data_IF_547317274282
#
_entry.id   IF_547317274282
#
_cell.length_a   1.000
_cell.length_b   1.000
_cell.length_c   1.000
_cell.angle_alpha   90.00
_cell.angle_beta   90.00
_cell.angle_gamma   90.00
#
_symmetry.space_group_name_H-M   'P 1'
#
loop_
_entity.id
_entity.type
_entity.pdbx_description
1 polymer ?
#
# COMPACT_ATOMS: atom_id res chain seq x y z
N UNK A 1 37.11 -10.03 -11.88
CA UNK A 1 37.13 -10.83 -13.01
C UNK A 1 35.61 -10.32 -13.66
N UNK A 2 35.09 -10.20 -14.86
CA UNK A 2 33.78 -10.36 -15.70
C UNK A 2 33.10 -11.38 -15.29
N UNK A 3 31.72 -11.65 -15.21
CA UNK A 3 31.01 -13.02 -14.52
C UNK A 3 31.33 -14.14 -15.92
N UNK A 4 31.25 -15.21 -14.99
CA UNK A 4 31.32 -16.44 -16.10
C UNK A 4 29.91 -16.89 -16.57
N UNK A 5 30.04 -17.38 -17.80
CA UNK A 5 28.91 -18.16 -18.04
C UNK A 5 28.81 -19.06 -17.52
N UNK A 6 29.42 -19.66 -17.02
CA UNK A 6 29.47 -21.15 -15.83
C UNK A 6 28.36 -20.24 -14.76
N UNK A 7 29.56 -19.39 -14.40
CA UNK A 7 28.78 -18.56 -12.86
C UNK A 7 26.92 -18.39 -13.32
N UNK A 8 26.81 -17.86 -14.63
CA UNK A 8 25.25 -17.33 -14.91
C UNK A 8 24.83 -18.71 -15.11
N UNK A 9 24.89 -19.37 -15.68
CA UNK A 9 24.38 -20.90 -15.88
C UNK A 9 24.15 -21.23 -14.16
N UNK A 10 24.89 -21.38 -13.17
CA UNK A 10 24.71 -21.55 -11.73
C UNK A 10 23.89 -21.04 -11.22
N UNK A 11 23.80 -19.41 -11.54
CA UNK A 11 22.98 -18.87 -10.86
C UNK A 11 21.81 -18.78 -11.45
N UNK A 12 21.49 -19.09 -12.56
CA UNK A 12 19.57 -18.88 -12.93
C UNK A 12 19.33 -20.84 -12.62
N UNK A 13 19.98 -21.27 -12.62
CA UNK A 13 19.75 -23.19 -12.02
C UNK A 13 19.59 -22.92 -10.84
N UNK A 14 20.35 -22.27 -9.56
CA UNK A 14 20.19 -22.02 -7.86
C UNK A 14 18.96 -21.06 -8.14
N UNK A 15 18.51 -20.08 -8.97
CA UNK A 15 17.36 -19.36 -8.97
C UNK A 15 16.08 -19.77 -9.26
N UNK A 16 16.12 -21.19 -10.33
CA UNK A 16 15.01 -21.75 -10.59
C UNK A 16 14.48 -23.12 -9.54
N UNK A 17 15.27 -23.17 -8.78
CA UNK A 17 14.94 -23.98 -7.95
C UNK A 17 14.33 -23.48 -6.68
N UNK A 18 14.80 -21.94 -6.80
CA UNK A 18 13.73 -21.11 -5.83
C UNK A 18 12.64 -20.41 -6.24
N UNK A 19 12.29 -20.71 -7.27
CA UNK A 19 11.27 -19.79 -8.24
C UNK A 19 10.18 -19.35 -7.65
N UNK A 20 9.64 -20.54 -7.11
CA UNK A 20 8.48 -20.54 -6.14
C UNK A 20 8.48 -19.77 -5.19
N UNK A 21 9.45 -19.68 -4.12
CA UNK A 21 9.38 -18.73 -2.99
C UNK A 21 9.55 -17.50 -3.48
N UNK A 22 10.12 -16.73 -4.85
CA UNK A 22 9.84 -15.51 -5.47
C UNK A 22 8.58 -15.36 -5.83
N UNK A 23 8.07 -16.59 -6.17
CA UNK A 23 6.26 -16.22 -6.18
C UNK A 23 5.86 -16.01 -4.98
N UNK A 24 6.19 -16.70 -4.22
CA UNK A 24 4.99 -16.19 -2.81
C UNK A 24 5.91 -15.36 -2.31
N UNK A 25 6.96 -14.67 -2.23
CA UNK A 25 7.29 -13.28 -1.56
C UNK A 25 6.44 -12.34 -2.29
N UNK A 26 6.32 -12.27 -3.95
CA UNK A 26 5.74 -11.56 -4.68
C UNK A 26 4.30 -11.29 -4.30
N UNK A 27 3.52 -12.14 -4.12
CA UNK A 27 2.03 -12.59 -3.96
C UNK A 27 2.13 -12.14 -2.23
N UNK A 28 3.00 -12.17 -1.80
CA UNK A 28 2.90 -11.72 -0.15
C UNK A 28 2.78 -10.11 -0.36
N UNK A 29 4.02 -9.49 -0.98
CA UNK A 29 4.21 -8.60 -0.25
C UNK A 29 3.46 -7.82 -1.09
N UNK A 30 2.86 -7.80 -2.44
CA UNK A 30 1.71 -7.14 -3.25
C UNK A 30 0.36 -6.89 -2.11
N UNK A 31 0.30 -8.20 -1.52
CA UNK A 31 -1.14 -8.32 -0.56
C UNK A 31 -1.12 -7.63 0.44
N UNK A 32 -0.08 -7.69 1.15
CA UNK A 32 0.26 -6.73 2.23
C UNK A 32 0.21 -4.72 1.94
N UNK A 33 0.93 -5.01 0.70
CA UNK A 33 0.52 -3.32 0.98
C UNK A 33 -0.35 -3.13 0.26
N UNK A 34 -1.41 -3.92 -0.55
CA UNK A 34 -2.47 -3.67 -1.02
C UNK A 34 -3.61 -3.27 0.12
N UNK A 35 -3.36 -4.27 1.32
CA UNK A 35 -4.12 -4.51 2.94
C UNK A 35 -4.04 -2.64 3.64
N UNK A 36 -2.54 -3.05 3.94
CA UNK A 36 -1.60 -2.09 4.76
C UNK A 36 -1.88 -0.89 4.21
N UNK A 37 -1.58 -0.84 3.28
CA UNK A 37 -0.85 0.97 2.30
C UNK A 37 -2.30 1.60 1.54
N UNK A 38 -2.54 0.50 0.30
CA UNK A 38 -3.50 0.97 -0.09
C UNK A 38 -5.07 1.48 0.26
N UNK A 39 -5.49 0.19 0.96
CA UNK A 39 -6.77 0.13 1.45
C UNK A 39 -6.99 1.20 2.77
N UNK A 40 -5.82 0.61 3.65
CA UNK A 40 -5.59 1.74 5.22
C UNK A 40 -5.61 2.84 4.93
N UNK A 41 -5.04 3.47 3.72
CA UNK A 41 -4.55 4.77 3.38
C UNK A 41 -5.90 5.53 2.57
N UNK A 42 -6.68 5.09 1.91
CA UNK A 42 -7.79 5.17 0.79
C UNK A 42 -7.13 5.86 0.00
N UNK A 43 -6.35 5.24 -0.38
CA UNK A 43 -5.53 5.66 -1.78
C UNK A 43 -6.03 4.88 -2.94
N UNK A 44 -6.30 5.69 -3.99
CA UNK A 44 -6.31 5.64 -5.13
C UNK A 44 -4.95 4.57 -6.08
N UNK A 45 -4.38 3.06 -5.95
CA UNK A 45 -3.82 2.59 -6.81
C UNK A 45 -3.91 1.15 -7.36
N UNK A 46 -3.34 0.96 -8.00
CA UNK A 46 -3.46 -0.47 -8.77
C UNK A 46 -2.23 -1.28 -8.20
N UNK A 47 -1.99 -2.90 -7.74
CA UNK A 47 -1.19 -2.98 -6.86
C UNK A 47 -0.79 -4.57 -7.80
N UNK A 48 0.99 -4.78 -8.73
CA UNK A 48 0.80 -5.90 -9.32
C UNK A 48 2.27 -6.71 -9.22
N UNK A 49 2.43 -7.65 -9.13
CA UNK A 49 3.51 -8.53 -8.76
C UNK A 49 3.96 -9.45 -9.69
N UNK A 50 5.14 -9.72 -9.25
CA UNK A 50 5.82 -10.69 -10.59
C UNK A 50 6.93 -11.22 -9.74
N UNK A 51 7.30 -12.47 -10.08
CA UNK A 51 8.83 -13.04 -10.20
C UNK A 51 9.29 -13.18 -11.24
N UNK A 52 10.91 -12.52 -11.44
CA UNK A 52 11.62 -12.35 -12.48
C UNK A 52 11.48 -14.31 -13.77
N UNK A 53 11.07 -14.19 -14.71
CA UNK A 53 11.23 -15.53 -15.17
C UNK A 53 12.69 -15.85 -15.17
N UNK A 54 13.49 -17.24 -15.18
CA UNK A 54 14.69 -17.52 -15.61
C UNK A 54 15.23 -17.14 -16.23
N UNK A 55 14.55 -17.46 -17.62
CA UNK A 55 15.11 -16.68 -19.13
C UNK A 55 15.41 -15.28 -18.98
N UNK A 56 14.56 -14.63 -18.42
CA UNK A 56 14.62 -12.67 -18.04
C UNK A 56 16.03 -12.63 -17.32
N UNK A 57 15.84 -13.25 -16.28
CA UNK A 57 17.19 -13.46 -15.30
C UNK A 57 18.67 -13.77 -16.17
N UNK A 58 18.73 -14.96 -17.02
CA UNK A 58 19.87 -14.76 -17.71
C UNK A 58 20.35 -14.30 -18.59
N UNK A 59 19.32 -13.42 -19.10
CA UNK A 59 19.19 -11.86 -20.15
C UNK A 59 19.96 -11.30 -19.33
N UNK A 60 19.88 -10.60 -18.54
CA UNK A 60 19.69 -9.34 -17.27
C UNK A 60 21.39 -9.81 -17.12
N UNK A 61 21.66 -11.10 -17.15
CA UNK A 61 23.27 -11.48 -16.03
C UNK A 61 23.97 -11.31 -17.28
N UNK A 62 23.42 -11.75 -18.97
CA UNK A 62 24.30 -11.52 -19.51
C UNK A 62 24.95 -9.91 -20.25
N UNK A 63 23.71 -9.48 -20.15
CA UNK A 63 23.95 -8.30 -21.35
C UNK A 63 24.15 -7.09 -20.02
N UNK A 64 23.66 -7.31 -18.84
CA UNK A 64 23.85 -5.64 -18.05
C UNK A 64 25.25 -5.72 -17.06
N UNK A 65 25.28 -7.12 -16.67
CA UNK A 65 26.33 -7.85 -15.89
C UNK A 65 27.56 -8.15 -16.10
N UNK A 66 27.55 -9.33 -17.21
CA UNK A 66 28.55 -9.87 -17.79
C UNK A 66 29.99 -8.63 -17.64
N UNK A 67 30.38 -7.62 -17.91
CA UNK A 67 31.19 -6.82 -17.69
C UNK A 67 31.79 -6.12 -16.40
N UNK A 68 30.92 -6.50 -15.07
CA UNK A 68 30.41 -5.53 -14.13
C UNK A 68 31.83 -6.57 -13.10
N UNK A 69 32.68 -5.47 -12.51
CA UNK A 69 33.70 -6.05 -11.98
C UNK A 69 32.91 -6.67 -10.42
N UNK A 70 33.93 -7.61 -9.97
CA UNK A 70 33.56 -7.78 -8.45
C UNK A 70 32.38 -8.74 -8.36
N UNK A 71 31.80 -9.28 -9.65
CA UNK A 71 30.49 -10.58 -9.54
C UNK A 71 31.06 -12.14 -9.45
N UNK A 72 31.79 -12.54 -8.63
CA UNK A 72 32.66 -14.00 -9.29
C UNK A 72 31.96 -14.77 -8.21
N UNK A 73 30.76 -14.96 -7.53
CA UNK A 73 29.83 -16.05 -6.88
C UNK A 73 28.80 -16.01 -7.75
N UNK A 74 28.36 -17.24 -7.19
CA UNK A 74 26.72 -17.32 -7.68
C UNK A 74 25.67 -16.30 -6.66
N UNK A 75 26.19 -16.31 -5.39
CA UNK A 75 25.36 -15.33 -4.88
C UNK A 75 25.28 -13.97 -5.40
N UNK A 76 26.77 -13.47 -5.38
CA UNK A 76 27.05 -11.53 -6.09
C UNK A 76 26.41 -11.60 -7.16
N UNK A 77 26.20 -12.33 -7.90
CA UNK A 77 25.03 -13.00 -9.19
C UNK A 77 23.77 -12.57 -8.94
N UNK A 78 23.03 -13.43 -7.84
CA UNK A 78 22.14 -12.93 -7.55
C UNK A 78 21.64 -11.97 -6.89
N UNK A 79 22.20 -11.27 -5.68
CA UNK A 79 21.88 -10.64 -4.60
C UNK A 79 22.30 -9.02 -5.40
N UNK A 80 22.79 -9.23 -6.86
CA UNK A 80 23.07 -8.07 -7.50
C UNK A 80 22.02 -7.93 -8.48
N UNK A 81 20.77 -8.48 -8.44
CA UNK A 81 19.75 -8.43 -9.11
C UNK A 81 18.65 -8.04 -8.61
N UNK A 82 18.38 -6.61 -8.19
CA UNK A 82 17.29 -6.11 -7.07
C UNK A 82 15.26 -6.66 -7.48
N UNK A 83 15.56 -7.14 -8.93
CA UNK A 83 14.02 -7.22 -8.78
C UNK A 83 13.65 -9.22 -9.33
N UNK A 84 14.13 -9.65 -8.59
CA UNK A 84 14.19 -11.14 -8.68
C UNK A 84 12.81 -11.34 -8.22
N UNK A 85 11.86 -11.00 -7.66
CA UNK A 85 10.83 -10.72 -6.95
C UNK A 85 10.47 -8.85 -7.03
N UNK A 86 9.15 -9.04 -7.59
CA UNK A 86 9.11 -7.66 -8.10
C UNK A 86 7.47 -7.24 -7.55
N UNK A 87 7.15 -6.53 -7.39
CA UNK A 87 6.08 -5.44 -6.99
C UNK A 87 5.62 -4.27 -7.51
N UNK A 88 4.60 -3.78 -7.90
CA UNK A 88 4.41 -2.58 -8.73
C UNK A 88 3.48 -1.89 -8.08
N UNK A 89 3.06 -0.59 -7.56
CA UNK A 89 2.24 0.02 -7.03
C UNK A 89 2.00 1.36 -8.14
N UNK A 90 1.04 1.53 -8.83
CA UNK A 90 0.93 2.17 -9.74
C UNK A 90 -0.19 3.31 -9.18
N UNK A 91 0.09 4.65 -8.85
CA UNK A 91 -0.73 5.54 -7.83
C UNK A 91 -1.94 6.31 -8.81
N UNK A 92 -2.79 6.76 -8.82
CA UNK A 92 -4.22 7.54 -9.79
C UNK A 92 -3.43 9.09 -9.84
N UNK A 93 -2.67 9.38 -8.56
CA UNK A 93 -1.89 10.76 -8.50
C UNK A 93 -0.53 10.67 -8.29
N UNK A 94 0.29 11.47 -8.93
CA UNK A 94 1.40 11.36 -8.75
C UNK A 94 1.86 11.77 -7.25
N UNK A 95 1.08 12.99 -6.42
CA UNK A 95 1.45 13.23 -5.38
C UNK A 95 1.21 12.03 -4.20
N UNK A 96 0.78 10.99 -4.74
CA UNK A 96 0.48 9.98 -3.76
C UNK A 96 1.83 9.28 -3.20
N UNK A 97 2.80 8.99 -4.53
CA UNK A 97 3.51 8.43 -4.57
C UNK A 97 4.28 8.22 -3.32
N UNK A 98 4.83 9.83 -3.19
CA UNK A 98 5.80 9.84 -1.91
C UNK A 98 5.04 9.37 -0.32
N UNK A 99 3.74 9.45 -0.58
CA UNK A 99 2.98 8.99 0.74
C UNK A 99 3.25 7.39 0.51
N UNK A 100 3.10 6.90 -0.55
CA UNK A 100 3.50 5.37 -0.56
C UNK A 100 4.70 4.64 0.21
N UNK A 101 5.31 5.72 -0.51
CA UNK A 101 6.97 5.28 -0.37
C UNK A 101 7.18 5.19 1.55
N UNK A 102 6.72 6.13 1.67
CA UNK A 102 6.75 6.46 3.19
C UNK A 102 6.20 5.35 4.10
N UNK A 103 4.86 4.38 3.69
CA UNK A 103 4.72 3.53 4.46
C UNK A 103 5.02 2.30 3.98
N UNK A 104 5.31 2.14 3.08
CA UNK A 104 6.79 0.90 2.32
C UNK A 104 7.75 0.99 3.55
N UNK A 105 7.79 2.42 3.95
CA UNK A 105 9.51 2.20 4.86
C UNK A 105 8.80 1.79 6.16
N UNK A 106 8.04 2.12 6.49
CA UNK A 106 7.18 1.52 7.81
C UNK A 106 6.64 0.25 8.00
N UNK A 107 6.17 -0.05 6.84
CA UNK A 107 5.99 -1.77 6.94
C UNK A 107 7.03 -2.97 6.30
N UNK A 108 7.62 -3.11 6.14
CA UNK A 108 9.09 -3.92 5.41
C UNK A 108 10.41 -3.41 6.61
N UNK A 109 11.00 -3.92 6.38
CA UNK A 109 12.71 -4.16 6.78
C UNK A 109 13.36 -4.12 5.26
N UNK A 110 14.27 -3.63 4.98
CA UNK A 110 15.52 -3.43 3.86
C UNK A 110 16.25 -4.78 4.17
N UNK A 111 17.21 -4.62 3.05
CA UNK A 111 18.04 -5.83 2.88
C UNK A 111 18.77 -6.11 3.94
N UNK A 112 18.94 -7.31 4.21
CA UNK A 112 20.27 -8.20 5.18
C UNK A 112 19.32 -7.26 6.54
N UNK A 113 18.63 -7.29 7.14
CA UNK A 113 17.80 -6.49 8.19
C UNK A 113 18.07 -5.39 8.38
N UNK A 114 18.41 -4.08 7.47
CA UNK A 114 18.61 -2.76 7.62
C UNK A 114 17.28 -2.10 7.39
N UNK A 115 17.76 -0.77 7.07
CA UNK A 115 15.96 0.19 6.61
C UNK A 115 15.93 -0.10 4.92
N UNK A 116 14.91 -0.21 4.98
CA UNK A 116 14.53 -0.32 3.24
C UNK A 116 15.52 0.67 2.56
N UNK A 117 16.06 0.27 1.50
CA UNK A 117 16.68 0.88 0.38
C UNK A 117 15.72 1.70 -0.62
N UNK A 118 15.66 2.91 -0.93
CA UNK A 118 15.10 3.85 -1.60
C UNK A 118 15.96 4.84 -2.85
N UNK A 119 15.29 5.02 -3.75
CA UNK A 119 16.21 5.13 -5.02
C UNK A 119 14.86 5.84 -6.09
N UNK A 120 15.41 6.89 -5.79
CA UNK A 120 14.12 8.09 -6.83
C UNK A 120 14.97 7.66 -8.13
N UNK A 121 14.19 7.32 -9.20
CA UNK A 121 14.85 6.90 -10.82
C UNK A 121 14.67 8.26 -11.82
N UNK A 122 13.74 9.45 -11.03
CA UNK A 122 13.72 10.30 -11.90
C UNK A 122 15.07 10.94 -12.51
N UNK A 123 15.14 11.09 -13.92
CA UNK A 123 15.93 11.56 -14.45
C UNK A 123 15.87 12.83 -15.52
N UNK A 124 16.86 13.49 -15.13
CA UNK A 124 16.66 14.91 -16.02
C UNK A 124 16.85 15.17 -17.31
N UNK A 125 16.31 14.77 -18.18
CA UNK A 125 16.30 14.63 -19.91
C UNK A 125 15.29 13.21 -20.43
N UNK A 126 14.78 12.24 -19.56
CA UNK A 126 13.87 11.30 -19.15
C UNK A 126 12.50 11.78 -18.83
N UNK A 127 11.99 10.47 -19.44
CA UNK A 127 10.35 10.63 -18.72
C UNK A 127 10.22 9.42 -18.13
N UNK A 128 10.99 8.70 -18.07
CA UNK A 128 11.11 7.73 -17.01
C UNK A 128 11.11 8.58 -15.26
N UNK A 129 9.84 7.74 -14.69
CA UNK A 129 9.59 8.34 -13.34
C UNK A 129 9.22 7.29 -12.57
N UNK A 130 9.64 6.63 -11.45
CA UNK A 130 9.93 5.84 -10.84
C UNK A 130 10.38 5.86 -9.42
N UNK A 131 10.04 5.24 -8.15
CA UNK A 131 10.62 5.27 -6.86
C UNK A 131 10.68 3.66 -6.44
N UNK A 132 12.14 3.47 -6.78
CA UNK A 132 12.17 1.86 -6.25
C UNK A 132 12.77 1.51 -4.71
N UNK A 133 11.98 0.51 -4.19
CA UNK A 133 12.21 0.41 -2.61
C UNK A 133 12.32 -1.07 -2.69
N UNK A 134 13.82 -1.62 -2.11
CA UNK A 134 14.23 -2.48 -1.87
C UNK A 134 13.62 -3.10 -0.37
N UNK A 135 12.98 -4.14 -0.23
CA UNK A 135 12.35 -4.30 0.76
C UNK A 135 13.27 -6.27 1.23
N UNK A 136 12.27 -6.64 2.68
CA UNK A 136 12.40 -7.86 3.33
C UNK A 136 11.44 -7.82 4.19
N UNK A 137 10.92 -8.84 4.26
CA UNK A 137 9.50 -9.38 5.33
C UNK A 137 10.63 -8.82 6.54
N UNK A 138 9.66 -8.34 7.46
CA UNK A 138 9.99 -7.92 8.82
C UNK A 138 9.97 -9.87 9.94
N UNK A 139 10.51 -9.82 10.78
CA UNK A 139 10.70 -10.89 11.81
C UNK A 139 9.05 -11.41 11.54
N UNK A 140 8.35 -10.82 11.88
CA UNK A 140 6.59 -10.60 12.32
C UNK A 140 5.98 -11.47 11.20
N UNK A 141 6.24 -11.47 9.82
CA UNK A 141 5.81 -11.97 8.75
C UNK A 141 6.32 -12.92 8.30
N UNK A 142 7.79 -13.61 8.93
CA UNK A 142 8.20 -14.68 8.70
C UNK A 142 8.05 -16.35 9.55
N UNK A 143 6.60 -15.95 10.52
CA UNK A 143 6.11 -17.51 11.09
C UNK A 143 5.14 -18.04 9.25
N UNK A 144 5.32 -19.38 10.08
CA UNK A 144 4.50 -20.60 9.31
C UNK A 144 3.37 -20.03 8.48
N UNK A 145 3.09 -19.89 7.33
CA UNK A 145 3.94 -20.50 6.23
C UNK A 145 5.06 -19.84 5.81
N UNK A 146 5.76 -18.75 6.18
CA UNK A 146 6.17 -17.71 5.38
C UNK A 146 7.98 -18.23 5.59
N UNK A 147 7.79 -18.57 6.68
CA UNK A 147 9.97 -19.05 7.55
C UNK A 147 10.58 -19.39 6.34
N UNK A 148 10.19 -19.49 5.20
CA UNK A 148 11.03 -20.01 3.94
C UNK A 148 11.57 -19.11 2.97
N UNK A 149 10.85 -17.35 3.18
CA UNK A 149 10.97 -16.54 3.13
C UNK A 149 12.33 -15.72 3.31
N UNK A 150 12.64 -15.93 4.29
CA UNK A 150 13.60 -15.08 5.46
C UNK A 150 15.02 -14.88 4.05
N UNK A 151 15.77 -13.65 4.30
CA UNK A 151 16.36 -13.68 3.56
C UNK A 151 16.25 -12.84 2.14
N UNK A 152 15.25 -13.44 1.43
CA UNK A 152 14.95 -13.09 0.34
C UNK A 152 14.27 -11.48 0.34
N UNK A 153 14.61 -10.70 -0.79
CA UNK A 153 14.44 -9.78 -0.86
C UNK A 153 13.06 -8.84 -2.12
N UNK A 154 12.66 -8.57 -1.81
CA UNK A 154 11.45 -7.63 -3.23
C UNK A 154 11.54 -6.67 -3.48
N UNK A 155 11.98 -6.40 -4.91
CA UNK A 155 11.61 -4.44 -5.41
C UNK A 155 10.14 -3.71 -5.88
N UNK A 156 10.19 -3.07 -4.57
CA UNK A 156 8.26 -2.35 -5.04
C UNK A 156 8.91 -0.96 -5.73
N UNK A 157 8.40 -0.63 -6.97
CA UNK A 157 8.58 -0.05 -8.22
C UNK A 157 6.64 1.13 -7.55
N UNK A 158 7.34 2.08 -7.32
CA UNK A 158 5.99 2.90 -7.29
C UNK A 158 6.15 4.15 -7.99
N UNK A 159 4.86 4.56 -9.02
CA UNK A 159 5.02 5.35 -10.15
C UNK A 159 3.74 5.71 -10.48
N UNK A 160 3.28 6.32 -11.03
CA UNK A 160 2.04 7.26 -11.21
C UNK A 160 1.46 6.04 -12.55
N UNK A 161 0.14 5.90 -12.39
CA UNK A 161 -0.11 5.14 -13.73
C UNK A 161 -0.07 5.75 -15.60
N UNK A 162 -0.42 6.86 -15.12
CA UNK A 162 0.99 7.22 -16.71
C UNK A 162 1.70 7.08 -17.00
N UNK A 163 3.02 7.44 -15.59
CA UNK A 163 4.37 7.48 -15.91
C UNK A 163 4.46 5.49 -15.72
N UNK A 164 3.76 4.68 -15.68
CA UNK A 164 4.14 3.29 -15.82
C UNK A 164 3.14 3.08 -17.31
N UNK A 165 2.55 3.41 -17.68
CA UNK A 165 2.02 3.17 -19.12
C UNK A 165 4.00 4.00 -20.14
N UNK A 166 4.32 4.75 -19.70
CA UNK A 166 5.46 5.61 -20.73
C UNK A 166 6.51 4.49 -20.65
N UNK A 167 6.64 4.01 -19.26
CA UNK A 167 8.18 2.83 -18.42
C UNK A 167 8.19 1.53 -18.97
N UNK A 168 7.12 1.04 -19.41
CA UNK A 168 6.58 -0.04 -19.99
C UNK A 168 7.03 0.01 -21.44
N UNK A 169 6.62 0.80 -22.07
CA UNK A 169 6.89 1.13 -23.53
C UNK A 169 8.03 1.24 -23.74
N UNK A 170 8.36 2.60 -23.24
CA UNK A 170 10.23 2.72 -23.12
C UNK A 170 10.81 1.48 -23.11
N UNK A 171 10.47 0.42 -22.12
CA UNK A 171 11.18 -0.38 -21.66
C UNK A 171 11.13 -1.85 -22.81
N UNK A 172 10.10 -1.73 -23.20
CA UNK A 172 9.57 -3.16 -24.55
C UNK A 172 10.43 -2.74 -25.76
N UNK A 173 10.05 -1.26 -25.94
CA UNK A 173 11.04 -0.86 -27.12
C UNK A 173 12.93 -0.64 -27.22
N UNK A 174 12.83 0.24 -26.15
CA UNK A 174 14.33 0.15 -25.79
C UNK A 174 15.45 -0.67 -25.19
N UNK A 175 14.51 -1.31 -24.42
CA UNK A 175 15.49 -3.04 -23.82
C UNK A 175 15.36 -3.68 -24.99
N UNK A 176 14.50 -4.26 -25.48
CA UNK A 176 14.31 -5.34 -25.92
C UNK A 176 14.06 -4.78 -27.78
N UNK A 177 14.98 -4.37 -27.98
CA UNK A 177 15.03 -4.38 -29.86
C UNK A 177 15.64 -5.27 -30.47
N UNK A 178 14.58 -6.10 -31.31
CA UNK A 178 15.12 -7.44 -32.20
C UNK A 178 15.58 -6.81 -33.50
N UNK A 179 15.47 -5.51 -33.71
CA UNK A 179 16.14 -5.52 -34.86
C UNK A 179 16.43 -3.54 -34.99
N UNK A 180 17.67 -3.59 -34.20
CA UNK A 180 18.74 -2.68 -33.59
C UNK A 180 17.67 -1.67 -33.05
N UNK A 181 18.44 -0.07 -32.54
CA UNK A 181 17.90 0.91 -31.92
C UNK A 181 16.55 1.65 -32.43
N UNK A 182 15.99 2.58 -31.99
CA UNK A 182 14.67 3.41 -32.55
C UNK A 182 14.92 3.97 -33.36
N UNK A 183 14.21 4.30 -34.30
CA UNK A 183 14.20 5.11 -35.50
C UNK A 183 13.79 6.47 -34.88
N UNK A 184 13.51 7.67 -36.10
CA UNK A 184 13.91 8.91 -35.33
C UNK A 184 12.56 8.87 -35.10
N UNK A 185 11.36 8.61 -36.11
CA UNK A 185 9.92 8.81 -35.75
C UNK A 185 9.42 7.89 -34.08
N UNK A 186 9.73 6.71 -33.96
CA UNK A 186 9.54 6.17 -32.69
C UNK A 186 10.33 7.37 -31.44
N UNK A 187 11.32 7.32 -31.61
CA UNK A 187 11.96 8.94 -30.72
C UNK A 187 11.20 9.98 -30.50
N UNK A 188 10.81 10.47 -31.45
CA UNK A 188 9.68 10.82 -31.26
C UNK A 188 8.69 11.07 -30.90
N UNK A 189 8.20 9.86 -30.96
CA UNK A 189 6.71 9.41 -30.93
C UNK A 189 6.42 8.83 -29.17
N UNK A 190 7.67 8.39 -28.78
CA UNK A 190 8.34 8.38 -27.42
C UNK A 190 8.05 9.84 -26.09
N UNK A 191 8.64 10.60 -27.03
CA UNK A 191 8.91 12.47 -26.54
C UNK A 191 7.17 12.74 -26.29
N UNK A 192 6.45 12.64 -27.44
CA UNK A 192 4.95 13.29 -27.27
C UNK A 192 4.21 12.33 -26.14
N UNK A 193 5.06 11.54 -26.03
CA UNK A 193 3.98 10.60 -25.26
C UNK A 193 4.60 10.76 -23.74
N UNK A 194 6.07 11.32 -23.65
CA UNK A 194 6.36 11.03 -22.73
C UNK A 194 5.72 12.58 -22.00
N UNK A 195 5.51 13.45 -22.33
CA UNK A 195 4.82 15.39 -22.48
C UNK A 195 3.54 15.10 -22.17
N UNK A 196 2.85 14.00 -22.90
CA UNK A 196 1.43 13.74 -22.53
C UNK A 196 1.12 13.51 -21.76
N UNK A 197 1.93 12.30 -20.67
CA UNK A 197 1.80 11.50 -19.16
C UNK A 197 2.22 12.58 -18.15
N UNK A 198 3.09 13.54 -18.04
CA UNK A 198 3.54 14.78 -17.10
C UNK A 198 2.06 15.51 -17.47
N UNK A 199 1.82 15.72 -18.52
CA UNK A 199 0.60 17.10 -18.60
C UNK A 199 -0.81 16.27 -17.86
N UNK A 200 -0.79 15.14 -18.17
CA UNK A 200 -1.81 14.39 -17.79
C UNK A 200 -1.79 14.16 -16.61
N UNK A 201 -0.47 14.13 -15.83
CA UNK A 201 -0.57 13.62 -14.04
C UNK A 201 -1.00 15.06 -13.62
N UNK A 202 -0.54 16.22 -14.55
CA UNK A 202 -1.22 17.87 -13.67
C UNK A 202 -2.63 17.57 -14.13
N UNK A 203 -3.21 17.35 -14.61
CA UNK A 203 -4.26 17.56 -15.62
C UNK A 203 -5.32 16.60 -14.34
N UNK A 204 -5.10 14.81 -13.95
CA UNK A 204 -5.73 14.64 -12.69
C UNK A 204 -5.68 15.19 -11.97
N UNK A 205 -4.63 15.58 -10.90
CA UNK A 205 -4.71 16.96 -10.06
C UNK A 205 -5.46 17.68 -9.69
N UNK A 206 -5.73 18.92 -10.70
CA UNK A 206 -6.30 19.55 -10.82
C UNK A 206 -8.00 19.09 -11.23
N UNK A 207 -8.20 17.99 -11.71
CA UNK A 207 -9.63 17.39 -11.46
C UNK A 207 -10.20 16.98 -9.89
N UNK A 208 -8.93 16.60 -9.29
CA UNK A 208 -9.15 16.04 -7.84
C UNK A 208 -9.42 17.19 -7.40
N UNK A 209 -8.39 18.74 -6.97
CA UNK A 209 -8.38 19.52 -6.81
C UNK A 209 -10.07 20.08 -6.73
N UNK A 210 -10.52 20.35 -8.05
CA UNK A 210 -11.56 21.07 -8.13
C UNK A 210 -13.08 19.85 -7.65
N UNK A 211 -12.65 18.72 -7.98
CA UNK A 211 -13.97 18.44 -7.36
C UNK A 211 -14.05 17.80 -5.80
N UNK A 212 -12.31 18.35 -5.15
CA UNK A 212 -13.00 18.53 -3.66
C UNK A 212 -13.40 19.72 -3.63
N UNK A 213 -12.99 21.10 -3.98
CA UNK A 213 -13.78 22.12 -3.73
C UNK A 213 -14.83 22.56 -3.71
N UNK A 214 -15.31 21.71 -5.01
CA UNK A 214 -17.17 21.44 -5.53
C UNK A 214 -17.49 20.86 -4.40
N UNK A 215 -16.99 19.60 -3.21
CA UNK A 215 -18.05 18.91 -2.49
C UNK A 215 -17.71 19.76 -1.20
N UNK A 216 -16.48 20.65 -1.06
CA UNK A 216 -16.42 21.38 0.08
C UNK A 216 -18.10 22.25 -0.19
N UNK A 217 -18.14 22.93 -1.20
CA UNK A 217 -19.20 24.21 -1.67
C UNK A 217 -20.02 23.79 -1.03
N UNK A 218 -20.35 22.62 -1.85
CA UNK A 218 -21.97 21.38 -2.06
C UNK A 218 -22.19 20.66 -0.65
N UNK A 219 -22.46 21.93 0.26
CA UNK A 219 -22.61 22.04 2.08
C UNK A 219 -24.27 21.14 2.02
N UNK A 220 -24.53 20.20 1.28
CA UNK A 220 -25.97 19.43 2.15
C UNK A 220 -25.41 18.32 2.59
N UNK A 221 -25.58 18.69 3.90
CA UNK A 221 -25.28 17.29 4.70
C UNK A 221 -26.21 16.54 5.00
N UNK A 222 -27.38 16.87 3.92
CA UNK A 222 -28.37 15.59 3.51
C UNK A 222 -27.94 14.45 2.65
N UNK A 223 -26.89 14.89 1.62
CA UNK A 223 -26.51 14.33 0.27
C UNK A 223 -26.15 12.91 0.93
N UNK A 224 -26.42 11.81 -0.26
CA UNK A 224 -25.85 10.69 0.27
C UNK A 224 -24.08 10.80 -0.54
N UNK A 225 -23.40 9.65 0.25
CA UNK A 225 -21.94 9.57 0.45
C UNK A 225 -22.12 8.77 -0.90
N UNK A 226 -21.45 9.31 -2.17
CA UNK A 226 -21.13 8.73 -3.48
C UNK A 226 -20.05 7.40 -2.87
N UNK A 227 -19.21 7.60 -2.66
CA UNK A 227 -18.06 6.45 -2.00
C UNK A 227 -17.29 7.04 -1.19
N UNK A 228 -16.07 6.20 -0.32
CA UNK A 228 -15.13 6.12 0.36
C UNK A 228 -14.47 8.21 0.49
N UNK A 229 -14.07 8.00 -0.57
CA UNK A 229 -13.19 9.45 -0.85
C UNK A 229 -14.02 10.89 -0.35
N UNK A 230 -15.29 10.53 -0.54
CA UNK A 230 -16.64 11.42 -0.66
C UNK A 230 -16.72 11.76 0.97
N UNK A 231 -16.84 10.43 1.52
CA UNK A 231 -17.13 10.09 2.67
C UNK A 231 -16.01 11.00 3.71
N UNK A 232 -14.43 10.41 3.18
CA UNK A 232 -13.45 11.05 3.72
C UNK A 232 -13.72 12.43 3.84
N UNK A 233 -13.35 13.31 2.59
CA UNK A 233 -13.69 14.12 2.30
C UNK A 233 -14.68 15.34 3.41
N UNK A 234 -15.89 14.62 3.19
CA UNK A 234 -16.80 15.59 4.04
C UNK A 234 -17.35 15.31 5.68
N UNK A 235 -16.42 14.23 5.95
CA UNK A 235 -16.94 13.68 7.68
C UNK A 235 -15.51 14.54 8.35
N UNK A 236 -14.16 14.40 7.42
CA UNK A 236 -12.99 14.51 7.89
C UNK A 236 -13.23 16.13 8.71
N UNK A 237 -13.95 17.24 7.99
CA UNK A 237 -14.03 18.55 9.08
C UNK A 237 -14.45 18.59 10.09
N UNK A 238 -14.98 17.61 10.76
CA UNK A 238 -15.41 16.97 12.03
C UNK A 238 -14.88 16.39 12.87
N UNK A 239 -13.23 16.30 12.66
CA UNK A 239 -12.25 15.40 13.55
C UNK A 239 -10.90 16.76 13.48
N UNK A 240 -11.04 17.84 13.73
CA UNK A 240 -10.18 18.96 13.08
C UNK A 240 -8.59 18.26 14.08
N UNK A 241 -7.51 18.81 13.20
CA UNK A 241 -6.25 18.33 14.02
C UNK A 241 -6.10 16.67 13.74
N UNK A 242 -6.92 15.99 13.03
CA UNK A 242 -6.53 14.65 12.26
C UNK A 242 -6.24 14.39 10.87
N UNK A 243 -5.02 14.77 11.03
CA UNK A 243 -4.41 14.84 9.37
C UNK A 243 -4.29 13.57 8.43
N UNK A 244 -4.76 12.37 9.46
CA UNK A 244 -4.53 11.15 8.42
C UNK A 244 -6.28 10.60 8.70
N UNK A 245 -7.40 11.09 8.92
CA UNK A 245 -8.49 10.64 8.96
C UNK A 245 -9.03 9.93 7.57
N UNK A 246 -8.79 9.74 6.56
CA UNK A 246 -8.80 8.91 5.57
C UNK A 246 -8.17 7.30 6.03
N UNK A 247 -7.55 7.28 6.77
CA UNK A 247 -6.39 5.94 7.19
C UNK A 247 -7.76 5.01 7.92
N UNK A 248 -7.74 3.86 7.44
CA UNK A 248 -8.91 3.12 8.13
C UNK A 248 -10.54 3.18 7.57
N UNK A 249 -10.65 4.02 6.68
CA UNK A 249 -11.90 4.52 6.43
C UNK A 249 -12.88 3.50 5.48
N UNK A 250 -12.25 2.93 4.91
CA UNK A 250 -12.50 2.04 3.94
C UNK A 250 -14.25 0.78 4.40
N UNK A 251 -13.19 -0.15 5.58
CA UNK A 251 -14.06 -0.81 6.12
C UNK A 251 -15.68 0.22 7.09
N UNK A 252 -15.19 1.47 7.71
CA UNK A 252 -15.50 2.06 8.65
C UNK A 252 -17.03 2.46 7.53
N UNK A 253 -16.94 2.84 6.43
CA UNK A 253 -17.66 3.56 5.36
C UNK A 253 -18.57 1.97 5.13
N UNK A 254 -18.25 1.54 4.58
CA UNK A 254 -19.02 0.09 4.50
C UNK A 254 -20.18 -0.13 5.95
N UNK A 255 -19.63 -0.18 6.77
CA UNK A 255 -20.45 -0.27 8.21
C UNK A 255 -21.70 0.61 8.47
N UNK A 256 -21.14 1.82 8.14
CA UNK A 256 -22.09 2.95 7.95
C UNK A 256 -23.23 3.24 6.98
N UNK A 257 -23.01 2.26 5.76
CA UNK A 257 -23.51 2.55 4.83
C UNK A 257 -24.90 1.44 5.20
N UNK A 258 -24.25 -0.06 5.20
CA UNK A 258 -25.09 -0.90 5.71
C UNK A 258 -26.00 -0.30 7.21
N UNK A 259 -25.47 0.49 8.32
CA UNK A 259 -26.19 0.71 8.93
C UNK A 259 -27.45 1.92 8.81
N UNK A 260 -27.21 2.43 7.34
CA UNK A 260 -28.44 3.25 6.68
C UNK A 260 -28.16 4.57 7.32
N UNK A 261 -26.39 5.02 7.21
CA UNK A 261 -25.65 5.99 8.28
C UNK A 261 -24.87 6.81 7.17
N UNK A 262 -25.61 7.06 5.94
CA UNK A 262 -25.05 6.87 4.64
C UNK A 262 -24.78 8.85 4.15
N UNK A 263 -25.28 9.41 5.09
CA UNK A 263 -25.10 11.31 4.57
C UNK A 263 -24.74 11.44 6.14
N UNK A 264 -23.37 13.24 5.90
CA UNK A 264 -23.33 14.11 7.04
C UNK A 264 -24.30 13.77 7.89
N UNK A 265 -25.47 14.29 7.77
CA UNK A 265 -26.79 14.87 8.27
C UNK A 265 -26.70 13.37 9.28
N UNK A 266 -27.07 12.43 8.74
CA UNK A 266 -27.05 11.07 9.78
C UNK A 266 -25.99 11.28 10.79
N UNK A 267 -24.57 11.30 10.30
CA UNK A 267 -23.42 10.87 11.16
C UNK A 267 -23.53 11.87 12.32
N UNK A 268 -23.90 13.15 12.10
CA UNK A 268 -23.10 13.81 13.13
C UNK A 268 -24.73 13.70 13.93
N UNK A 269 -25.68 13.50 13.62
CA UNK A 269 -26.75 13.72 14.47
C UNK A 269 -26.71 12.57 15.39
N UNK A 270 -26.27 11.43 15.06
CA UNK A 270 -25.83 10.57 15.64
C UNK A 270 -24.96 10.43 16.80
N UNK A 271 -23.83 10.26 16.02
CA UNK A 271 -22.31 10.41 16.38
C UNK A 271 -21.57 11.66 16.88
N UNK A 272 -22.07 12.78 16.17
CA UNK A 272 -21.12 14.01 16.18
C UNK A 272 -22.49 15.04 17.52
N UNK A 273 -22.57 14.22 18.44
CA UNK A 273 -23.72 14.98 19.44
C UNK A 273 -22.34 16.14 20.56
N UNK A 274 -23.27 16.71 21.26
CA UNK A 274 -22.21 17.65 22.18
C UNK A 274 -21.04 16.89 22.88
N UNK A 275 -19.91 17.55 22.69
CA UNK A 275 -18.66 16.43 23.41
C UNK A 275 -17.80 15.06 22.73
N UNK A 276 -18.73 14.78 21.51
CA UNK A 276 -18.31 13.73 21.10
C UNK A 276 -16.69 13.72 20.71
N UNK A 277 -16.05 15.03 21.01
CA UNK A 277 -14.84 14.32 20.82
C UNK A 277 -13.63 14.06 21.82
N UNK A 278 -13.93 15.06 23.20
CA UNK A 278 -12.91 14.12 24.31
C UNK A 278 -14.02 13.32 24.58
N UNK A 279 -15.04 12.64 24.48
CA UNK A 279 -16.05 11.18 24.37
C UNK A 279 -14.98 10.09 23.42
N UNK A 280 -14.72 10.78 22.50
CA UNK A 280 -14.32 9.83 21.29
C UNK A 280 -12.53 9.97 21.73
N UNK A 281 -11.88 10.31 22.13
CA UNK A 281 -10.47 10.45 22.61
C UNK A 281 -10.48 9.74 23.75
N UNK A 282 -11.39 9.86 24.69
CA UNK A 282 -11.29 9.05 26.03
C UNK A 282 -11.81 7.50 25.39
N UNK A 283 -12.73 6.57 24.89
CA UNK A 283 -12.86 5.81 24.72
C UNK A 283 -11.87 5.13 23.97
N UNK A 284 -10.78 6.20 22.92
CA UNK A 284 -9.90 5.24 22.35
C UNK A 284 -8.65 5.12 22.81
N UNK A 285 -8.64 5.78 24.51
CA UNK A 285 -7.38 5.87 25.21
C UNK A 285 -7.94 4.79 25.93
N UNK A 286 -9.44 4.15 26.71
CA UNK A 286 -9.67 3.61 27.35
C UNK A 286 -9.19 1.76 26.28
N UNK A 287 -9.29 1.65 24.68
CA UNK A 287 -9.56 0.36 24.54
C UNK A 287 -8.04 0.58 24.08
N UNK A 288 -6.96 1.41 24.04
CA UNK A 288 -5.47 1.14 24.06
C UNK A 288 -5.25 0.63 25.20
N UNK A 289 -5.75 1.26 26.15
CA UNK A 289 -4.92 0.86 27.36
C UNK A 289 -5.59 -0.79 28.08
N UNK A 290 -6.69 -1.25 27.15
CA UNK A 290 -7.37 -2.57 26.87
C UNK A 290 -6.69 -3.38 26.51
N UNK A 291 -6.23 -2.86 25.71
CA UNK A 291 -5.30 -3.79 24.56
C UNK A 291 -4.19 -4.20 24.64
N UNK A 292 -3.58 -3.17 25.32
CA UNK A 292 -2.16 -3.37 26.01
C UNK A 292 -1.92 -4.08 26.88
N UNK A 293 -3.08 -4.27 28.07
CA UNK A 293 -3.36 -5.06 28.96
C UNK A 293 -3.66 -6.08 28.57
N UNK A 294 -4.11 -6.58 27.82
CA UNK A 294 -3.99 -8.34 26.86
C UNK A 294 -2.98 -8.87 26.17
N UNK A 295 -1.98 -7.74 26.20
CA UNK A 295 -0.95 -8.28 25.18
C UNK A 295 -1.50 -8.48 23.87
N UNK A 296 -2.61 -7.83 23.12
CA UNK A 296 -3.18 -8.16 21.80
C UNK A 296 -2.17 -7.22 20.65
N UNK A 297 -1.46 -7.86 20.02
CA UNK A 297 -0.95 -7.01 19.03
C UNK A 297 -1.98 -6.90 17.62
N UNK A 298 -2.69 -7.70 17.58
CA UNK A 298 -3.65 -7.84 16.75
C UNK A 298 -4.63 -6.59 15.99
N UNK A 299 -4.59 -6.03 16.87
CA UNK A 299 -5.04 -4.62 16.93
C UNK A 299 -4.44 -3.58 17.00
N UNK A 300 -4.30 -2.64 16.13
CA UNK A 300 -3.78 -1.46 16.29
C UNK A 300 -4.82 -0.03 16.44
N UNK A 301 -4.72 0.98 17.46
CA UNK A 301 -5.52 1.98 17.25
C UNK A 301 -4.38 3.25 16.76
N UNK A 302 -5.08 3.95 15.70
CA UNK A 302 -4.28 4.84 15.38
C UNK A 302 -5.70 6.21 15.48
N UNK A 303 -5.13 7.22 16.29
CA UNK A 303 -5.61 8.01 16.70
C UNK A 303 -6.09 9.16 15.83
N UNK A 304 -5.24 9.27 15.19
CA UNK A 304 -5.06 10.35 14.14
C UNK A 304 -6.02 10.12 12.81
N UNK A 305 -6.96 8.87 12.52
CA UNK A 305 -7.38 8.06 11.64
C UNK A 305 -8.88 8.52 11.85
N UNK A 306 -9.73 8.07 10.89
CA UNK A 306 -11.18 7.60 10.79
C UNK A 306 -11.39 6.46 12.26
N UNK A 307 -10.18 5.72 13.19
CA UNK A 307 -10.78 5.30 14.38
C UNK A 307 -11.24 6.02 15.23
N UNK A 308 -11.19 7.27 15.15
CA UNK A 308 -11.72 8.09 16.24
C UNK A 308 -13.91 8.94 16.23
N UNK A 309 -13.91 8.36 14.51
CA UNK A 309 -15.43 7.86 14.14
C UNK A 309 -15.31 6.83 14.90
N UNK A 310 -15.06 5.68 14.38
CA UNK A 310 -15.20 4.03 14.67
C UNK A 310 -15.88 3.89 16.22
N UNK A 311 -14.75 4.80 17.35
CA UNK A 311 -15.07 4.03 18.50
C UNK A 311 -16.84 4.60 19.10
N UNK A 312 -17.10 6.14 18.32
CA UNK A 312 -18.34 6.68 18.47
C UNK A 312 -19.38 5.48 18.11
N UNK A 313 -18.71 5.30 16.87
CA UNK A 313 -20.04 4.21 16.14
C UNK A 313 -20.11 3.15 16.88
N UNK A 314 -19.10 2.46 17.49
CA UNK A 314 -19.47 1.49 18.65
C UNK A 314 -19.75 1.72 19.85
N UNK A 315 -19.59 3.16 20.18
CA UNK A 315 -20.12 3.71 21.49
C UNK A 315 -21.99 3.38 21.46
N UNK A 316 -22.33 3.79 20.05
CA UNK A 316 -23.62 3.91 19.61
C UNK A 316 -24.39 2.27 19.03
N UNK A 317 -23.67 1.42 18.73
CA UNK A 317 -24.58 0.61 17.67
C UNK A 317 -23.67 -0.61 17.93
N UNK A 318 -22.80 -0.84 18.86
CA UNK A 318 -21.69 -1.91 19.13
C UNK A 318 -22.64 -3.57 18.55
N UNK A 319 -23.75 -3.58 18.92
CA UNK A 319 -24.34 -4.79 19.26
C UNK A 319 -25.28 -5.16 17.52
N UNK A 320 -25.36 -4.05 16.88
CA UNK A 320 -25.35 -4.11 15.51
C UNK A 320 -24.07 -4.39 14.50
N UNK A 321 -23.17 -3.41 14.79
CA UNK A 321 -21.90 -3.55 14.29
C UNK A 321 -21.14 -5.22 14.31
N UNK A 322 -21.76 -6.03 15.75
CA UNK A 322 -21.01 -7.38 15.66
C UNK A 322 -22.35 -8.14 14.93
N UNK A 323 -23.63 -8.14 14.22
CA UNK A 323 -24.28 -8.67 13.66
C UNK A 323 -23.83 -8.54 12.34
N UNK A 324 -23.16 -7.55 11.77
CA UNK A 324 -23.13 -7.15 10.58
C UNK A 324 -21.43 -8.06 10.15
N UNK A 325 -20.90 -8.64 11.28
CA UNK A 325 -19.12 -8.95 11.55
C UNK A 325 -19.40 -10.20 12.64
N UNK A 326 -20.23 -11.34 11.92
CA UNK A 326 -20.63 -12.54 12.92
C UNK A 326 -19.25 -13.21 13.12
N UNK A 327 -19.11 -13.52 14.56
CA UNK A 327 -18.09 -14.29 14.72
C UNK A 327 -17.75 -15.46 14.41
N UNK A 328 -17.15 -16.13 13.46
CA UNK A 328 -17.35 -17.46 12.69
C UNK A 328 -16.10 -18.58 12.24
N UNK A 329 -16.06 -19.20 12.24
CA UNK A 329 -14.90 -19.90 11.28
C UNK A 329 -15.05 -20.08 9.88
N UNK A 330 -14.65 -18.64 9.42
CA UNK A 330 -14.05 -18.35 7.96
C UNK A 330 -12.98 -18.75 7.47
N UNK A 331 -12.55 -18.93 6.56
CA UNK A 331 -11.27 -18.92 6.21
C UNK A 331 -11.08 -17.35 5.89
N UNK A 332 -9.39 -17.37 6.64
CA UNK A 332 -8.79 -16.06 6.61
C UNK A 332 -8.89 -14.70 8.23
N UNK A 333 -8.08 -13.83 8.26
CA UNK A 333 -8.31 -13.33 9.55
C UNK A 333 -9.28 -12.23 9.20
N UNK A 334 -10.05 -12.41 10.36
CA UNK A 334 -11.21 -11.40 10.15
C UNK A 334 -11.21 -10.47 9.66
N UNK A 335 -12.39 -9.10 9.75
CA UNK A 335 -12.11 -7.81 9.20
C UNK A 335 -11.43 -7.08 10.60
N UNK A 336 -10.89 -5.72 10.33
CA UNK A 336 -10.21 -5.08 11.07
C UNK A 336 -11.19 -4.55 12.70
N UNK A 337 -12.73 -4.38 11.93
CA UNK A 337 -13.61 -3.80 12.51
C UNK A 337 -14.22 -4.69 13.45
N UNK A 338 -14.32 -6.14 12.74
CA UNK A 338 -14.68 -7.08 13.60
C UNK A 338 -13.88 -6.99 15.10
N UNK A 339 -12.52 -6.88 14.21
CA UNK A 339 -11.77 -7.35 15.64
C UNK A 339 -11.81 -6.59 16.72
N UNK A 340 -11.95 -5.21 16.21
CA UNK A 340 -12.45 -3.71 16.91
C UNK A 340 -13.35 -3.57 17.86
N UNK A 341 -14.70 -4.45 17.74
CA UNK A 341 -15.59 -4.65 18.17
C UNK A 341 -15.62 -5.49 19.03
N UNK A 342 -15.22 -6.35 18.90
CA UNK A 342 -14.95 -7.26 19.56
C UNK A 342 -13.95 -6.81 20.74
N UNK A 343 -13.22 -6.38 20.58
CA UNK A 343 -12.09 -5.89 22.28
C UNK A 343 -12.74 -4.40 22.48
N UNK A 344 -13.05 -3.58 21.79
CA UNK A 344 -14.38 -3.07 22.66
C UNK A 344 -15.83 -3.45 23.48
N UNK A 345 -16.80 -4.33 23.23
CA UNK A 345 -17.32 -5.42 23.77
C UNK A 345 -16.36 -5.73 24.80
N UNK A 346 -15.55 -6.42 24.55
CA UNK A 346 -15.05 -6.73 26.48
C UNK A 346 -14.46 -5.77 26.85
N UNK A 347 -13.71 -5.06 26.49
CA UNK A 347 -13.88 -3.78 27.37
C UNK A 347 -14.62 -3.09 28.32
N UNK A 348 -15.82 -3.36 27.48
CA UNK A 348 -17.20 -2.56 28.13
C UNK A 348 -18.13 -4.08 29.41
N UNK A 349 -17.32 -4.49 29.45
CA UNK A 349 -18.26 -6.08 30.08
C UNK A 349 -17.15 -6.28 31.10
N UNK A 350 -15.99 -5.50 31.04
CA UNK A 350 -14.90 -5.56 31.95
C UNK A 350 -15.86 -5.00 33.44
N UNK A 351 -15.83 -6.10 34.75
CA UNK A 351 -16.61 -5.16 35.95
C UNK A 351 -15.19 -3.82 36.07
N UNK A 352 -16.25 -2.52 36.06
CA UNK A 352 -15.68 -1.72 36.60
C UNK A 352 -14.87 -1.69 38.43
N UNK A 353 -13.28 -2.10 37.97
CA UNK A 353 -13.08 -2.13 39.67
C UNK A 353 -12.82 -0.55 39.89
N UNK A 354 -13.97 -0.51 40.88
CA UNK A 354 -13.88 0.89 41.59
C UNK A 354 -12.69 1.59 42.10
N UNK A 355 -12.33 2.94 41.77
CA UNK A 355 -11.41 3.70 42.18
C UNK A 355 -11.78 3.70 43.89
#
# INVERSE_FOLDING_TARGET
MPLSDETISSAVKQYRRAFDCYEKLCKFVATKCERDIIRANTLRAGVTSRAKTPIKLMGKLQKKYKEEQNLNTVEDALDRVSDLAGVRISTYLEADRERVVQEIAKLFDGPKGGSVVIERKDKDGTFYRATHCQVALKKEDLEEPNDNLEGLTCEIQVCSLLAHVWNELEHDLVYKPTTGGLSNHENESLKILGNLTLSGDVVIKQLFDANAERVKEARQDGVVFQNVYDFVTRTGDAFPGRKEFGRNAGQLFEDLLELKYDTKAKIRSKFLTEGYAERSATLLTQLQQYIVQQNDETVQIDPDSSDALLVLLLDACLEQVLELHPMGRGMGRPPRIASFATRFKQMKDQPQHGA
#
